data_IF_759113873066
#
_entry.id   IF_759113873066
#
_cell.length_a   1.000
_cell.length_b   1.000
_cell.length_c   1.000
_cell.angle_alpha   90.00
_cell.angle_beta   90.00
_cell.angle_gamma   90.00
#
_symmetry.space_group_name_H-M   'P 1'
#
loop_
_entity.id
_entity.type
_entity.pdbx_description
1 polymer ?
#
# COMPACT_ATOMS: atom_id res chain seq x y z
N UNK A 1 -0.83 19.63 -6.29
CA UNK A 1 -1.24 18.95 -5.50
C UNK A 1 -0.40 18.55 -4.32
N UNK A 2 -1.10 18.56 -2.87
CA UNK A 2 -0.12 18.18 -2.09
C UNK A 2 -0.30 16.53 -1.72
N UNK A 3 0.66 15.81 -2.18
CA UNK A 3 0.51 14.25 -1.94
C UNK A 3 1.05 14.05 -0.54
N UNK A 4 0.49 14.43 0.28
CA UNK A 4 0.64 13.95 1.66
C UNK A 4 0.75 12.52 1.46
N UNK A 5 2.31 12.13 1.51
CA UNK A 5 3.29 10.52 1.52
C UNK A 5 2.50 9.91 2.80
N UNK A 6 1.91 8.92 2.63
CA UNK A 6 1.22 8.44 3.74
C UNK A 6 2.46 8.08 4.84
N UNK A 7 2.06 8.27 6.38
CA UNK A 7 2.67 8.10 7.30
C UNK A 7 2.76 6.52 7.48
N UNK A 8 3.65 5.72 6.54
CA UNK A 8 3.78 4.50 6.59
C UNK A 8 4.25 3.59 7.88
N UNK A 9 4.49 3.83 8.86
CA UNK A 9 4.88 3.54 10.71
C UNK A 9 3.50 3.59 11.21
N UNK A 10 2.41 4.38 11.21
CA UNK A 10 1.28 4.87 11.43
C UNK A 10 0.36 3.86 11.31
N UNK A 11 0.40 3.70 9.58
CA UNK A 11 -0.41 2.66 8.38
C UNK A 11 -0.12 1.41 8.82
N UNK A 12 1.32 1.14 9.06
CA UNK A 12 1.50 -0.32 9.83
C UNK A 12 1.06 -0.61 10.88
N UNK A 13 1.11 0.31 11.95
CA UNK A 13 0.63 0.10 13.68
C UNK A 13 -1.08 -0.79 13.30
N UNK A 14 -1.93 0.82 12.45
CA UNK A 14 -3.06 0.28 12.76
C UNK A 14 -3.62 -0.87 11.82
N UNK A 15 -2.87 -1.26 10.58
CA UNK A 15 -2.40 -2.42 9.77
C UNK A 15 -2.82 -3.88 10.70
N UNK A 16 -1.60 -3.64 11.91
CA UNK A 16 -1.08 -4.78 12.53
C UNK A 16 -2.68 -5.46 13.09
N UNK A 17 -3.42 -4.18 14.22
CA UNK A 17 -4.55 -4.55 15.08
C UNK A 17 -5.71 -4.66 13.72
N UNK A 18 -5.70 -4.07 12.73
CA UNK A 18 -7.02 -4.46 12.00
C UNK A 18 -6.97 -6.53 11.52
N UNK A 19 -5.66 -6.35 11.04
CA UNK A 19 -5.36 -8.21 10.23
C UNK A 19 -4.97 -8.88 11.77
N UNK A 20 -5.14 -8.57 12.84
CA UNK A 20 -4.83 -9.45 14.08
C UNK A 20 -3.58 -9.85 14.35
N UNK A 21 -2.27 -9.40 13.46
CA UNK A 21 -1.28 -9.84 13.55
C UNK A 21 -0.06 -9.74 14.58
N UNK A 22 0.68 -10.36 15.03
CA UNK A 22 1.66 -10.05 16.08
C UNK A 22 2.89 -10.01 15.28
N UNK A 23 3.08 -8.96 15.40
CA UNK A 23 4.60 -8.41 15.01
C UNK A 23 5.53 -8.03 16.45
N UNK A 24 6.86 -8.30 16.23
CA UNK A 24 8.22 -7.97 16.95
C UNK A 24 8.58 -6.57 16.33
N UNK A 25 10.03 -6.21 17.48
CA UNK A 25 10.20 -4.67 16.76
C UNK A 25 10.91 -4.84 15.04
N UNK A 26 11.75 -6.24 15.05
CA UNK A 26 12.58 -6.56 13.26
C UNK A 26 11.37 -6.66 12.74
N UNK A 27 10.73 -7.44 12.81
CA UNK A 27 9.94 -7.59 11.37
C UNK A 27 9.00 -6.39 11.88
N UNK A 28 8.27 -5.58 12.20
CA UNK A 28 7.82 -3.79 12.07
C UNK A 28 9.01 -3.16 11.12
N UNK A 29 9.82 -2.96 11.59
CA UNK A 29 11.21 -2.19 11.37
C UNK A 29 11.21 -2.98 9.78
N UNK A 30 11.53 -4.44 9.53
CA UNK A 30 11.50 -4.74 7.99
C UNK A 30 10.59 -4.05 7.03
N UNK A 31 9.39 -4.55 7.87
CA UNK A 31 8.32 -4.14 6.85
C UNK A 31 8.29 -2.90 6.57
N UNK A 32 8.53 -2.07 7.58
CA UNK A 32 8.36 -0.59 7.02
C UNK A 32 9.50 0.06 5.56
N UNK A 33 10.41 -1.19 5.67
CA UNK A 33 11.40 -0.56 5.11
C UNK A 33 10.64 -1.24 2.93
N UNK A 34 10.07 -2.00 3.38
CA UNK A 34 9.67 -3.03 1.79
C UNK A 34 8.08 -2.21 1.52
N UNK A 35 7.58 -1.49 2.26
CA UNK A 35 6.52 -0.76 2.30
C UNK A 35 7.03 0.78 1.34
N UNK A 36 8.16 1.30 2.29
CA UNK A 36 8.54 2.63 1.58
C UNK A 36 8.81 2.07 0.44
N UNK A 37 9.58 0.64 -0.20
CA UNK A 37 10.02 0.55 -1.43
C UNK A 37 9.21 0.19 -2.57
N UNK A 38 8.00 -0.45 -2.21
CA UNK A 38 7.00 -0.70 -2.99
C UNK A 38 6.10 1.00 -2.93
N UNK A 39 5.97 2.01 -2.28
CA UNK A 39 4.97 3.04 -2.74
C UNK A 39 6.23 3.93 -3.57
N UNK A 40 7.35 3.80 -3.46
CA UNK A 40 8.14 4.10 -4.80
C UNK A 40 8.03 3.47 -5.93
N UNK A 41 7.79 2.14 -5.89
CA UNK A 41 7.85 1.46 -7.17
C UNK A 41 6.33 1.27 -7.35
N UNK A 42 5.31 2.03 -6.94
CA UNK A 42 4.08 1.82 -7.52
C UNK A 42 4.01 3.54 -7.27
N UNK A 43 4.77 4.38 -7.40
CA UNK A 43 4.32 5.69 -8.16
C UNK A 43 3.75 6.20 -9.07
N UNK A 44 4.74 5.53 -10.33
CA UNK A 44 4.15 5.49 -11.60
C UNK A 44 2.86 5.37 -11.90
N UNK A 45 2.22 4.26 -10.92
CA UNK A 45 1.18 3.64 -11.43
C UNK A 45 -0.03 4.41 -10.78
N UNK A 46 -0.07 5.42 -9.54
CA UNK A 46 -0.37 6.25 -9.16
C UNK A 46 -0.84 7.17 -9.93
N UNK A 47 0.31 7.66 -10.47
CA UNK A 47 0.05 9.18 -11.66
C UNK A 47 -0.07 8.70 -12.65
N UNK A 48 -0.72 7.17 -13.15
CA UNK A 48 -0.72 7.06 -14.17
C UNK A 48 -2.54 7.82 -14.65
N UNK A 49 -3.06 8.65 -15.21
CA UNK A 49 -4.39 8.52 -15.48
C UNK A 49 -5.21 7.56 -15.63
N UNK A 50 -6.80 7.22 -15.06
CA UNK A 50 -7.55 6.30 -14.84
C UNK A 50 -8.84 7.07 -15.98
N UNK A 51 -8.97 6.46 -16.59
CA UNK A 51 -10.52 6.70 -17.58
C UNK A 51 -11.36 6.47 -16.47
N UNK A 52 -12.68 6.65 -16.38
CA UNK A 52 -13.92 6.44 -15.52
C UNK A 52 -14.40 5.42 -15.95
N UNK A 53 -13.92 4.31 -16.93
CA UNK A 53 -14.40 3.10 -17.44
C UNK A 53 -13.46 2.14 -17.68
N UNK A 54 -12.06 2.10 -16.88
CA UNK A 54 -11.42 0.78 -17.22
C UNK A 54 -11.88 -0.15 -16.56
N UNK A 55 -12.00 -0.96 -17.18
CA UNK A 55 -12.41 -2.47 -16.73
C UNK A 55 -11.24 -3.16 -15.75
N UNK A 56 -11.36 -3.68 -14.85
CA UNK A 56 -10.09 -4.31 -14.29
C UNK A 56 -9.70 -5.74 -15.49
N UNK A 57 -8.45 -5.74 -15.53
CA UNK A 57 -8.27 -6.90 -16.15
C UNK A 57 -8.40 -8.49 -15.53
N UNK A 58 -9.35 -9.37 -16.17
CA UNK A 58 -10.23 -10.66 -15.81
C UNK A 58 -11.36 -10.16 -15.16
N UNK A 59 -12.75 -10.49 -16.12
CA UNK A 59 -13.70 -10.20 -15.97
C UNK A 59 -14.18 -11.65 -15.21
N UNK A 60 -14.18 -11.70 -14.67
CA UNK A 60 -15.05 -13.10 -13.67
C UNK A 60 -16.21 -13.37 -14.44
N UNK A 61 -15.86 -14.66 -15.34
CA UNK A 61 -17.48 -15.40 -15.67
C UNK A 61 -18.10 -16.40 -14.84
N UNK A 62 -18.79 -16.42 -14.28
CA UNK A 62 -19.71 -17.14 -13.42
C UNK A 62 -20.56 -18.36 -14.06
#
# INVERSE_FOLDING_TARGET
>A
MMKNTPDWAAYLAQMEQVLALELDDARRAELLTQFSRIATMSAPLMAYPLDDRLEVAGVYQA
#
